data_IF_624340253974
#
_entry.id   IF_624340253974
#
_cell.length_a   1.000
_cell.length_b   1.000
_cell.length_c   1.000
_cell.angle_alpha   90.00
_cell.angle_beta   90.00
_cell.angle_gamma   90.00
#
_symmetry.space_group_name_H-M   'P 1'
#
loop_
_entity.id
_entity.type
_entity.pdbx_description
1 polymer ?
#
# COMPACT_ATOMS: atom_id res chain seq x y z
N UNK A 1 9.28 -22.91 0.62
CA UNK A 1 7.80 -22.80 1.74
C UNK A 1 7.86 -21.08 1.90
N UNK A 2 6.15 -20.74 1.04
CA UNK A 2 6.45 -19.62 1.25
C UNK A 2 5.33 -19.31 2.50
N UNK A 3 6.03 -19.12 3.55
CA UNK A 3 5.69 -18.69 4.81
C UNK A 3 4.61 -17.23 4.88
N UNK A 4 3.75 -16.90 5.61
CA UNK A 4 2.52 -15.98 5.77
C UNK A 4 3.43 -14.42 6.09
N UNK A 5 3.40 -13.45 5.58
CA UNK A 5 4.33 -12.61 5.65
C UNK A 5 4.12 -11.79 7.36
N UNK A 6 4.58 -11.94 8.22
CA UNK A 6 5.15 -11.70 9.47
C UNK A 6 4.62 -9.70 9.39
N UNK A 7 4.44 -9.13 10.63
CA UNK A 7 3.88 -7.77 10.95
C UNK A 7 4.92 -6.89 10.20
N UNK A 8 6.05 -7.59 10.46
CA UNK A 8 7.82 -6.82 10.36
C UNK A 8 8.21 -6.91 8.90
N UNK A 9 7.62 -7.76 8.12
CA UNK A 9 7.95 -8.01 6.69
C UNK A 9 6.66 -7.12 6.12
N UNK A 10 5.49 -7.05 6.06
CA UNK A 10 4.64 -6.48 6.21
C UNK A 10 4.83 -4.90 6.08
N UNK A 11 5.15 -4.15 7.21
CA UNK A 11 5.44 -2.94 7.43
C UNK A 11 6.52 -2.42 6.85
N UNK A 12 7.75 -3.09 6.50
CA UNK A 12 9.08 -3.06 5.55
C UNK A 12 8.24 -2.74 4.71
N UNK A 13 7.58 -3.71 3.68
CA UNK A 13 6.65 -3.65 2.46
C UNK A 13 6.32 -2.38 2.06
N UNK A 14 5.60 -2.08 3.37
CA UNK A 14 4.40 -0.77 3.03
C UNK A 14 5.39 0.24 2.89
N UNK A 15 6.51 0.33 3.97
CA UNK A 15 7.59 1.36 3.73
C UNK A 15 8.11 1.80 2.18
N UNK A 16 8.74 0.49 2.03
CA UNK A 16 9.54 0.63 0.50
C UNK A 16 8.43 0.67 -0.46
N UNK A 17 7.37 0.89 -0.64
CA UNK A 17 6.32 0.92 -1.55
C UNK A 17 6.01 2.72 -1.29
N UNK A 18 5.58 3.19 -0.23
CA UNK A 18 5.25 4.27 -0.08
C UNK A 18 6.12 5.39 -0.80
N UNK A 19 7.54 4.87 -0.41
CA UNK A 19 8.77 5.79 -0.50
C UNK A 19 8.59 6.01 -2.23
N UNK A 20 8.10 4.64 -2.57
CA UNK A 20 8.84 4.75 -4.05
C UNK A 20 6.97 5.38 -5.07
N UNK A 21 6.35 4.93 -4.70
CA UNK A 21 5.19 5.20 -5.23
C UNK A 21 4.04 6.10 -5.09
N UNK A 22 4.41 7.27 -4.04
CA UNK A 22 3.87 7.95 -3.29
C UNK A 22 4.09 9.73 -3.56
N UNK A 23 5.45 9.67 -3.32
CA UNK A 23 5.89 11.05 -3.32
C UNK A 23 5.50 12.36 -4.30
N UNK A 24 5.38 11.77 -5.33
CA UNK A 24 5.08 12.55 -6.32
C UNK A 24 3.55 11.78 -6.91
N UNK A 25 2.58 10.95 -5.94
CA UNK A 25 1.22 10.41 -6.74
C UNK A 25 0.56 11.83 -6.75
N UNK A 26 -0.68 11.33 -7.41
CA UNK A 26 -1.90 12.44 -7.18
C UNK A 26 -3.19 11.54 -6.14
N UNK A 27 -2.28 10.26 -5.81
CA UNK A 27 -3.15 9.47 -5.06
C UNK A 27 -2.73 9.46 -3.48
N UNK A 28 -1.74 10.34 -3.31
CA UNK A 28 -1.12 10.70 -1.99
C UNK A 28 -2.49 10.75 -0.90
N UNK A 29 -2.65 11.80 -0.91
CA UNK A 29 -4.04 12.60 0.06
C UNK A 29 -5.14 11.62 0.28
N UNK A 30 -5.57 10.61 -1.11
CA UNK A 30 -6.32 9.71 -0.93
C UNK A 30 -6.04 8.54 0.00
N UNK A 31 -4.59 8.41 -0.29
CA UNK A 31 -3.80 6.96 0.60
C UNK A 31 -4.25 7.47 1.86
N UNK A 32 -3.27 8.88 2.53
CA UNK A 32 -3.62 8.82 3.50
C UNK A 32 -5.01 8.78 4.36
N UNK A 33 -5.84 9.17 3.40
CA UNK A 33 -7.13 9.06 3.95
C UNK A 33 -7.23 8.05 4.08
N UNK A 34 -7.76 7.21 3.27
CA UNK A 34 -7.77 5.42 3.62
C UNK A 34 -6.92 4.58 4.38
N UNK A 35 -5.36 4.81 4.56
CA UNK A 35 -4.90 4.85 5.83
C UNK A 35 -5.89 5.09 7.73
N UNK A 36 -6.16 6.21 7.53
CA UNK A 36 -7.01 6.75 8.52
C UNK A 36 -8.37 5.66 8.93
N UNK A 37 -8.62 5.86 7.83
CA UNK A 37 -9.92 4.61 7.32
C UNK A 37 -9.92 3.04 7.83
N UNK A 38 -8.74 2.25 7.83
CA UNK A 38 -8.36 0.99 7.88
C UNK A 38 -7.68 1.49 9.64
N UNK A 39 -7.35 2.26 10.33
CA UNK A 39 -6.86 2.35 11.81
C UNK A 39 -8.40 2.65 12.26
N UNK A 40 -9.52 3.68 11.78
CA UNK A 40 -10.95 3.19 12.55
C UNK A 40 -11.81 1.80 12.33
N UNK A 41 -11.81 1.40 10.78
CA UNK A 41 -12.80 0.43 10.68
C UNK A 41 -11.84 -1.55 11.04
N UNK A 42 -10.78 -1.09 11.17
CA UNK A 42 -10.10 -2.56 11.05
C UNK A 42 -9.53 -2.83 12.45
N UNK A 43 -9.59 -3.79 13.23
CA UNK A 43 -9.05 -4.03 15.23
C UNK A 43 -8.06 -4.52 14.45
N UNK A 44 -7.21 -5.88 13.66
CA UNK A 44 -6.29 -6.59 13.39
C UNK A 44 -5.08 -5.11 12.45
N UNK A 45 -3.79 -5.46 13.42
CA UNK A 45 -2.96 -4.60 12.61
C UNK A 45 -2.42 -5.25 11.45
N UNK A 46 -2.30 -6.56 11.73
CA UNK A 46 -2.08 -7.28 10.10
C UNK A 46 -3.30 -6.93 8.98
N UNK A 47 -4.45 -6.82 9.37
CA UNK A 47 -4.98 -6.39 8.57
C UNK A 47 -5.14 -5.11 7.76
N UNK A 48 -4.81 -4.24 8.77
CA UNK A 48 -4.55 -2.84 8.47
C UNK A 48 -3.66 -2.74 7.36
N UNK A 49 -2.06 -3.46 7.93
CA UNK A 49 -1.11 -3.42 6.74
C UNK A 49 -0.49 -4.15 5.52
N UNK A 50 -1.53 -5.51 5.35
CA UNK A 50 -2.11 -5.72 4.50
C UNK A 50 -3.20 -4.97 3.43
N UNK A 51 -3.90 -4.25 4.16
CA UNK A 51 -5.00 -3.44 3.38
C UNK A 51 -4.02 -2.16 2.92
N UNK A 52 -3.25 -1.28 3.75
CA UNK A 52 -2.39 -0.05 3.26
C UNK A 52 -1.73 -1.10 1.61
N UNK A 53 -1.20 -2.21 1.89
CA UNK A 53 -0.23 -2.90 0.86
C UNK A 53 -0.78 -3.08 -0.39
N UNK A 54 -2.39 -3.42 0.09
CA UNK A 54 -3.03 -3.81 -1.23
C UNK A 54 -3.14 -2.71 -2.01
N UNK A 55 -3.63 -2.05 -1.40
CA UNK A 55 -3.76 -0.19 -2.04
C UNK A 55 -2.87 0.62 -2.43
N UNK A 56 -1.33 0.65 -2.14
CA UNK A 56 -0.04 1.14 -2.73
C UNK A 56 0.38 -0.16 -4.48
N UNK A 57 -0.41 -1.38 -3.81
CA UNK A 57 -0.11 -2.32 -5.29
C UNK A 57 -1.31 -1.65 -6.08
N UNK A 58 -2.26 -1.37 -5.85
CA UNK A 58 -3.57 -0.73 -6.89
C UNK A 58 -2.84 0.76 -7.66
N UNK A 59 -2.28 1.29 -6.56
CA UNK A 59 -1.94 2.85 -7.02
C UNK A 59 -0.49 2.79 -7.45
N UNK A 60 -0.08 1.46 -7.53
CA UNK A 60 1.48 1.31 -8.45
C UNK A 60 0.64 0.53 -9.87
N UNK A 61 -0.14 0.28 -10.04
CA UNK A 61 -0.37 -0.37 -11.03
C UNK A 61 -1.53 0.65 -12.04
N UNK A 62 -2.16 1.54 -11.77
CA UNK A 62 -2.75 2.46 -12.21
C UNK A 62 -1.73 3.62 -12.33
N UNK A 63 -0.52 3.78 -11.54
CA UNK A 63 0.61 4.50 -12.59
C UNK A 63 1.54 3.83 -13.55
N UNK A 64 1.57 2.87 -13.43
CA UNK A 64 2.51 2.06 -14.57
C UNK A 64 1.45 2.08 -15.80
N UNK A 65 0.21 1.48 -15.51
CA UNK A 65 -0.45 1.65 -16.83
C UNK A 65 -0.98 3.51 -17.44
N UNK A 66 -1.04 4.01 -16.37
CA UNK A 66 -1.16 5.70 -17.04
C UNK A 66 0.23 6.00 -18.07
N UNK A 67 1.08 5.54 -17.31
CA UNK A 67 3.04 5.84 -17.57
C UNK A 67 2.95 4.69 -18.70
N UNK A 68 1.86 3.65 -19.65
CA UNK A 68 2.75 3.18 -20.70
C UNK A 68 3.59 2.45 -20.72
N UNK A 69 3.56 1.48 -19.07
CA UNK A 69 5.01 1.00 -18.99
C UNK A 69 4.25 -0.28 -18.45
N UNK A 70 2.71 -0.59 -19.11
CA UNK A 70 2.37 -2.18 -19.04
C UNK A 70 2.72 -3.16 -19.98
N UNK A 71 3.68 -3.54 -19.85
CA UNK A 71 3.92 -5.13 -20.86
C UNK A 71 2.78 -5.79 -21.54
#
# INVERSE_FOLDING_TARGET
>A
MHTVPDLTELQETRLRMEVKYLPASPFRRSYERLCRRFEEDLADERDRLLSQCASLMLIKFIQEDIAGVTD
#
